data_IF_041520435065
#
_entry.id   IF_041520435065
#
_cell.length_a   1.000
_cell.length_b   1.000
_cell.length_c   1.000
_cell.angle_alpha   90.00
_cell.angle_beta   90.00
_cell.angle_gamma   90.00
#
_symmetry.space_group_name_H-M   'P 1'
#
loop_
_entity.id
_entity.type
_entity.pdbx_description
1 polymer ?
#
# COMPACT_ATOMS: atom_id res chain seq x y z
N UNK A 1 10.45 -5.92 -2.84
CA UNK A 1 10.70 -4.65 -2.00
C UNK A 1 11.17 -3.29 -1.76
N UNK A 2 12.46 -2.93 -3.06
CA UNK A 2 12.67 -1.99 -3.10
C UNK A 2 11.53 -0.86 -3.63
N UNK A 3 10.74 -1.32 -4.31
CA UNK A 3 9.21 -0.13 -4.62
C UNK A 3 8.62 0.22 -3.42
N UNK A 4 8.22 -0.50 -2.00
CA UNK A 4 8.31 -0.10 -1.42
C UNK A 4 8.64 1.45 -0.72
N UNK A 5 10.18 0.62 -0.46
CA UNK A 5 11.02 1.79 0.27
C UNK A 5 10.63 3.45 -0.76
N UNK A 6 10.55 3.24 -2.20
CA UNK A 6 10.23 4.33 -3.02
C UNK A 6 8.91 5.21 -3.11
N UNK A 7 7.74 4.24 -2.49
CA UNK A 7 6.45 4.73 -2.32
C UNK A 7 6.56 5.55 -0.82
N UNK A 8 7.15 4.93 -0.11
CA UNK A 8 7.05 5.53 1.23
C UNK A 8 8.00 6.67 1.68
N UNK A 9 9.24 7.05 0.75
CA UNK A 9 9.88 8.23 0.60
C UNK A 9 9.56 9.39 -0.48
N UNK A 10 8.50 9.18 -1.02
CA UNK A 10 7.76 10.18 -2.11
C UNK A 10 7.02 11.05 -0.82
N UNK A 11 6.14 10.81 0.27
CA UNK A 11 6.01 12.10 0.86
C UNK A 11 6.98 12.60 1.38
N UNK A 12 7.99 11.71 1.94
CA UNK A 12 8.99 12.75 2.54
C UNK A 12 10.16 13.80 2.18
N UNK A 13 10.15 13.01 1.00
CA UNK A 13 10.60 14.06 -0.51
C UNK A 13 9.57 15.56 -0.88
N UNK A 14 8.33 15.18 -0.97
CA UNK A 14 7.67 15.79 -1.27
C UNK A 14 7.46 17.13 0.22
N UNK A 15 7.55 16.83 1.28
CA UNK A 15 7.63 17.66 2.35
C UNK A 15 8.52 18.55 2.41
N UNK A 16 9.33 18.77 2.19
CA UNK A 16 10.82 18.99 1.87
C UNK A 16 10.12 20.44 0.73
N UNK A 17 9.64 19.85 -0.09
CA UNK A 17 9.12 21.04 -1.06
C UNK A 17 7.84 21.84 -1.14
N UNK A 18 6.94 21.43 -0.47
CA UNK A 18 5.06 21.44 -0.13
C UNK A 18 5.02 21.61 1.59
N UNK A 19 4.19 22.60 1.86
CA UNK A 19 3.35 22.17 2.89
C UNK A 19 1.69 21.60 2.65
N UNK A 20 1.49 21.34 1.42
CA UNK A 20 0.04 20.65 1.18
C UNK A 20 0.11 18.88 1.46
N UNK A 21 1.81 18.38 1.17
CA UNK A 21 1.46 16.98 1.87
C UNK A 21 2.14 17.25 3.44
N UNK A 22 1.46 16.56 4.84
CA UNK A 22 1.59 16.66 5.76
C UNK A 22 2.27 15.55 6.60
N UNK A 23 2.38 14.71 6.05
CA UNK A 23 2.66 13.36 7.10
C UNK A 23 3.64 13.27 8.54
N UNK A 24 2.37 13.01 9.62
CA UNK A 24 3.39 13.06 10.97
C UNK A 24 4.10 11.40 10.68
N UNK A 25 4.72 11.19 11.76
CA UNK A 25 5.46 9.79 11.54
C UNK A 25 4.27 8.60 12.13
N UNK A 26 3.56 9.30 12.17
CA UNK A 26 2.04 8.07 12.76
C UNK A 26 1.82 7.36 11.25
N UNK A 27 1.61 8.81 10.28
CA UNK A 27 1.54 8.24 8.63
C UNK A 27 2.28 6.78 8.19
N UNK A 28 2.98 7.70 8.35
CA UNK A 28 4.55 7.34 8.16
C UNK A 28 4.66 5.59 8.43
N UNK A 29 4.30 5.12 9.48
CA UNK A 29 4.36 4.05 9.79
C UNK A 29 2.98 3.22 9.68
N UNK A 30 1.79 3.81 9.52
CA UNK A 30 0.68 3.15 8.74
C UNK A 30 1.17 2.77 7.38
N UNK A 31 1.30 3.51 6.54
CA UNK A 31 1.60 3.31 5.22
C UNK A 31 2.65 2.13 5.28
N UNK A 32 3.35 2.11 5.80
CA UNK A 32 4.84 1.01 5.53
C UNK A 32 3.97 -0.24 6.09
N UNK A 33 3.44 -0.20 7.47
CA UNK A 33 2.63 -1.49 8.13
C UNK A 33 1.40 -1.89 7.09
N UNK A 34 1.00 -1.16 5.96
CA UNK A 34 0.31 -1.45 5.17
C UNK A 34 0.87 -2.09 3.86
N UNK A 35 1.99 -1.51 3.36
CA UNK A 35 2.61 -2.14 2.36
C UNK A 35 3.57 -3.23 2.84
N UNK A 36 3.92 -3.15 4.12
CA UNK A 36 4.10 -4.92 4.33
C UNK A 36 3.34 -6.11 4.44
N UNK A 37 1.79 -5.72 4.93
CA UNK A 37 0.89 -6.61 5.01
C UNK A 37 0.60 -6.71 3.16
N UNK A 38 0.29 -5.84 2.78
CA UNK A 38 0.31 -6.06 0.88
C UNK A 38 1.03 -7.09 0.30
N UNK A 39 2.48 -6.82 0.56
CA UNK A 39 3.52 -7.76 0.32
C UNK A 39 3.48 -9.42 0.68
N UNK A 40 3.24 -9.49 1.80
CA UNK A 40 2.88 -10.45 2.24
C UNK A 40 1.50 -11.43 1.80
N UNK A 41 0.31 -10.68 1.40
CA UNK A 41 -0.53 -11.20 0.74
C UNK A 41 -0.39 -10.85 -0.57
N UNK A 42 0.21 -10.43 -1.41
CA UNK A 42 0.71 -10.97 -2.70
C UNK A 42 2.05 -12.39 -2.24
N UNK A 43 2.78 -12.56 -1.73
CA UNK A 43 3.60 -13.39 -1.33
C UNK A 43 2.33 -14.78 -1.45
N UNK A 44 1.81 -14.70 -0.57
CA UNK A 44 1.07 -15.70 -0.07
C UNK A 44 -0.14 -15.75 -1.20
N UNK A 45 -0.27 -15.12 -2.21
CA UNK A 45 -1.26 -15.29 -3.26
C UNK A 45 -0.08 -16.09 -4.29
N UNK A 46 0.72 -15.82 -4.50
CA UNK A 46 2.12 -16.48 -5.12
C UNK A 46 2.02 -17.67 -4.51
N UNK A 47 2.21 -18.21 -3.75
CA UNK A 47 2.11 -19.74 -2.70
C UNK A 47 1.11 -20.44 -2.76
N UNK A 48 0.05 -19.80 -2.37
CA UNK A 48 -1.49 -20.35 -2.78
C UNK A 48 -1.85 -20.51 -4.03
N UNK A 49 -1.93 -19.81 -4.75
CA UNK A 49 -2.41 -19.66 -6.51
C UNK A 49 -2.00 -21.26 -7.13
N UNK A 50 -3.06 -21.75 -6.98
CA UNK A 50 -2.80 -23.18 -8.14
C UNK A 50 -2.25 -23.04 -9.34
N UNK A 51 -2.87 -21.85 -10.32
CA UNK A 51 -3.07 -21.83 -11.60
C UNK A 51 -2.27 -20.42 -11.53
N UNK A 52 -2.07 -20.01 -12.85
CA UNK A 52 -2.27 -18.23 -13.07
C UNK A 52 -3.00 -17.75 -13.18
N UNK A 53 -4.44 -18.04 -13.56
CA UNK A 53 -5.36 -17.20 -13.16
C UNK A 53 -5.91 -17.21 -11.80
N UNK A 54 -5.71 -18.13 -11.14
CA UNK A 54 -6.03 -18.12 -9.36
C UNK A 54 -5.13 -16.73 -8.67
N UNK A 55 -3.54 -17.01 -9.09
CA UNK A 55 -2.93 -16.15 -8.65
C UNK A 55 -3.25 -15.07 -8.86
N UNK A 56 -3.67 -14.45 -10.35
CA UNK A 56 -3.77 -12.99 -10.84
C UNK A 56 -5.02 -12.51 -10.14
N UNK A 57 -6.02 -13.65 -9.81
CA UNK A 57 -7.38 -12.97 -9.15
C UNK A 57 -6.91 -12.46 -7.75
N UNK A 58 -6.38 -13.53 -6.87
CA UNK A 58 -5.61 -13.42 -5.43
C UNK A 58 -4.86 -11.99 -5.14
N UNK A 59 -3.71 -11.69 -6.67
CA UNK A 59 -3.00 -10.32 -6.17
C UNK A 59 -3.89 -9.20 -6.60
N UNK A 60 -5.02 -9.17 -7.80
CA UNK A 60 -6.04 -7.71 -7.90
C UNK A 60 -6.67 -8.09 -7.06
N UNK A 61 -7.21 -9.02 -5.92
CA UNK A 61 -7.85 -8.68 -4.89
C UNK A 61 -7.36 -8.45 -3.98
N UNK A 62 -6.16 -8.39 -3.44
CA UNK A 62 -4.95 -7.91 -2.46
C UNK A 62 -5.00 -6.44 -2.48
N UNK A 63 -4.42 -6.11 -4.06
CA UNK A 63 -4.14 -4.69 -4.41
C UNK A 63 -5.43 -4.12 -4.10
N UNK A 64 -6.68 -4.30 -4.89
CA UNK A 64 -7.54 -3.52 -4.38
C UNK A 64 -8.34 -3.22 -2.98
N UNK A 65 -7.81 -4.46 -2.10
CA UNK A 65 -8.17 -3.83 -0.77
C UNK A 65 -7.37 -2.99 0.02
N UNK A 66 -5.83 -3.44 -0.77
CA UNK A 66 -5.21 -2.04 -0.10
C UNK A 66 -5.45 -0.73 -1.08
N UNK A 67 -5.95 -0.49 -1.70
CA UNK A 67 -6.02 0.48 -2.99
C UNK A 67 -7.37 1.21 -1.84
N UNK A 68 -8.27 0.42 -1.24
CA UNK A 68 -9.50 0.90 -0.93
C UNK A 68 -8.80 1.64 0.96
N UNK A 69 -8.71 0.65 1.47
CA UNK A 69 -7.92 1.20 2.77
C UNK A 69 -7.14 2.40 2.95
N UNK A 70 -6.61 2.89 1.58
CA UNK A 70 -5.41 3.68 1.48
C UNK A 70 -6.30 4.57 1.36
N UNK A 71 -6.95 4.77 0.57
CA UNK A 71 -8.11 5.77 0.29
C UNK A 71 -8.94 6.48 1.17
N UNK A 72 -9.57 5.23 1.94
CA UNK A 72 -10.23 5.59 3.30
C UNK A 72 -9.14 6.64 3.96
N UNK A 73 -8.19 6.21 4.02
CA UNK A 73 -7.61 6.54 5.29
C UNK A 73 -6.88 8.12 4.77
N UNK A 74 -6.67 8.38 3.73
CA UNK A 74 -6.42 9.62 2.93
C UNK A 74 -7.14 10.18 2.72
N UNK A 75 -8.34 10.01 1.88
CA UNK A 75 -9.29 10.83 1.47
C UNK A 75 -10.61 10.26 1.97
N UNK A 76 -10.85 9.77 3.02
CA UNK A 76 -12.29 9.86 3.61
C UNK A 76 -13.27 9.01 2.78
N UNK A 77 -13.33 8.16 1.55
CA UNK A 77 -14.17 8.34 0.29
C UNK A 77 -15.49 7.23 0.99
N UNK A 78 -15.62 6.24 1.92
CA UNK A 78 -17.08 6.00 2.31
C UNK A 78 -17.05 6.37 3.50
N UNK A 79 -16.61 8.01 3.99
CA UNK A 79 -16.81 8.53 5.07
C UNK A 79 -18.13 9.66 5.03
#
# INVERSE_FOLDING_TARGET
>A
MIFACFLLLSPLVAMQFTSEVAWKLGDFLVFAFMLAGLSLLLEAAARIGRNAAMRAWLMAGAVAIFLVIWAELAVGILA
#
